data_IF_772298186754
#
_entry.id   IF_772298186754
#
_cell.length_a   1.000
_cell.length_b   1.000
_cell.length_c   1.000
_cell.angle_alpha   90.00
_cell.angle_beta   90.00
_cell.angle_gamma   90.00
#
_symmetry.space_group_name_H-M   'P 1'
#
loop_
_entity.id
_entity.type
_entity.pdbx_description
1 polymer ?
#
# COMPACT_ATOMS: atom_id res chain seq x y z
N UNK A 1 -8.97 -20.64 4.22
CA UNK A 1 -10.41 -21.18 3.51
C UNK A 1 -11.85 -21.10 4.06
N UNK A 2 -11.98 -20.22 4.76
CA UNK A 2 -13.44 -20.14 5.15
C UNK A 2 -14.47 -19.13 4.42
N UNK A 3 -13.46 -18.16 4.04
CA UNK A 3 -14.44 -17.29 2.98
C UNK A 3 -14.49 -17.97 1.59
N UNK A 4 -13.35 -18.46 1.04
CA UNK A 4 -13.65 -19.07 -0.32
C UNK A 4 -14.63 -20.40 -0.24
N UNK A 5 -14.97 -20.91 1.20
CA UNK A 5 -16.12 -21.82 1.19
C UNK A 5 -17.58 -21.26 1.91
N UNK A 6 -17.82 -19.80 1.51
CA UNK A 6 -18.32 -18.97 2.19
C UNK A 6 -19.28 -18.18 1.18
N UNK A 7 -19.52 -16.94 1.15
CA UNK A 7 -20.08 -16.33 -0.09
C UNK A 7 -19.53 -16.42 -0.95
N UNK A 8 -18.16 -16.30 -1.04
CA UNK A 8 -17.23 -16.51 -2.65
C UNK A 8 -17.28 -18.01 -3.39
N UNK A 9 -18.20 -19.11 -2.57
CA UNK A 9 -17.91 -20.34 -3.39
C UNK A 9 -19.08 -20.52 -4.41
N UNK A 10 -19.95 -19.64 -4.53
CA UNK A 10 -20.49 -19.82 -5.94
C UNK A 10 -19.68 -18.66 -6.68
N UNK A 11 -19.21 -18.23 -6.60
CA UNK A 11 -18.86 -17.18 -7.87
C UNK A 11 -17.30 -16.99 -7.99
N UNK A 12 -16.87 -17.23 -9.42
CA UNK A 12 -15.66 -17.96 -9.56
C UNK A 12 -14.36 -16.04 -9.04
N UNK A 13 -13.04 -16.48 -8.82
CA UNK A 13 -12.38 -15.29 -8.53
C UNK A 13 -11.72 -15.10 -9.87
N UNK A 14 -11.53 -14.36 -10.91
CA UNK A 14 -11.27 -14.13 -12.22
C UNK A 14 -9.68 -13.45 -11.65
N UNK A 15 -9.63 -11.97 -10.79
CA UNK A 15 -8.64 -11.18 -10.70
C UNK A 15 -8.62 -10.92 -9.63
N UNK A 16 -7.21 -11.18 -8.60
CA UNK A 16 -6.33 -10.54 -7.64
C UNK A 16 -5.83 -9.22 -8.02
N UNK A 17 -6.52 -8.25 -7.49
CA UNK A 17 -5.63 -7.12 -7.44
C UNK A 17 -5.02 -6.59 -5.97
N UNK A 18 -3.49 -6.87 -6.49
CA UNK A 18 -2.82 -6.21 -4.99
C UNK A 18 -2.33 -4.67 -4.99
N UNK A 19 -2.79 -4.10 -4.03
CA UNK A 19 -2.87 -2.95 -3.99
C UNK A 19 -1.42 -2.19 -3.80
N UNK A 20 -0.47 -2.60 -3.39
CA UNK A 20 0.51 -2.80 -2.68
C UNK A 20 1.84 -3.85 -2.18
N UNK A 21 2.98 -3.48 -2.24
CA UNK A 21 4.08 -4.53 -1.94
C UNK A 21 4.01 -5.26 -0.40
N UNK A 22 3.46 -4.05 0.14
CA UNK A 22 3.21 -4.96 1.72
C UNK A 22 2.92 -5.93 2.30
N UNK A 23 4.01 -6.73 2.79
CA UNK A 23 3.79 -8.47 3.00
C UNK A 23 2.16 -8.54 4.23
N UNK A 24 1.34 -7.93 4.57
CA UNK A 24 -0.03 -8.11 5.13
C UNK A 24 -1.42 -7.91 3.38
N UNK A 25 -0.53 -7.47 2.27
CA UNK A 25 -1.39 -7.12 1.22
C UNK A 25 -0.84 -8.05 0.20
N UNK A 26 0.56 -8.29 -0.29
CA UNK A 26 0.97 -9.15 -1.30
C UNK A 26 0.88 -10.65 -0.81
N UNK A 27 0.95 -10.98 0.45
CA UNK A 27 1.93 -12.46 0.80
C UNK A 27 1.08 -13.08 1.10
N UNK A 28 -0.44 -13.64 0.87
CA UNK A 28 -0.75 -14.48 0.61
C UNK A 28 -1.58 -14.42 -0.76
N UNK A 29 -1.19 -13.50 -2.13
CA UNK A 29 -1.71 -13.37 -3.23
C UNK A 29 -1.35 -14.65 -4.22
N UNK A 30 0.29 -15.51 -4.12
CA UNK A 30 0.20 -16.32 -4.75
C UNK A 30 -0.23 -17.40 -4.35
N UNK A 31 -0.51 -17.84 -3.41
CA UNK A 31 -1.31 -19.06 -2.95
C UNK A 31 -3.20 -18.99 -2.87
N UNK A 32 -3.55 -17.90 -2.80
CA UNK A 32 -4.59 -17.27 -3.23
C UNK A 32 -4.99 -17.46 -4.91
N UNK A 33 -3.71 -17.40 -6.10
CA UNK A 33 -4.17 -17.60 -7.35
C UNK A 33 -3.57 -19.00 -7.63
N UNK A 34 -3.10 -19.71 -7.06
CA UNK A 34 -3.13 -21.13 -7.11
C UNK A 34 -4.64 -21.82 -6.22
N UNK A 35 -5.17 -21.54 -5.60
CA UNK A 35 -6.32 -22.49 -5.21
C UNK A 35 -7.14 -21.45 -6.05
N UNK A 36 -7.61 -20.98 -6.87
CA UNK A 36 -8.76 -20.15 -7.82
C UNK A 36 -8.05 -20.31 -9.16
N UNK A 37 -7.37 -20.26 -9.59
CA UNK A 37 -7.25 -20.00 -10.97
C UNK A 37 -6.70 -18.71 -11.66
N UNK A 38 -6.85 -17.85 -10.60
CA UNK A 38 -6.90 -16.06 -10.74
C UNK A 38 -5.76 -15.44 -11.44
N UNK A 39 -5.72 -14.77 -12.08
CA UNK A 39 -4.53 -13.65 -12.34
C UNK A 39 -4.29 -12.83 -11.46
N UNK A 40 -3.14 -12.73 -10.89
CA UNK A 40 -2.49 -11.38 -9.90
C UNK A 40 -1.97 -10.09 -10.75
N UNK A 41 -2.58 -9.09 -10.74
CA UNK A 41 -2.62 -7.55 -10.85
C UNK A 41 -2.03 -6.54 -10.17
N UNK A 42 -1.02 -5.69 -10.33
CA UNK A 42 -0.29 -5.13 -9.37
C UNK A 42 0.37 -3.49 -10.39
N UNK A 43 0.37 -2.79 -9.94
CA UNK A 43 0.78 -1.90 -10.66
C UNK A 43 2.62 -1.89 -10.92
N UNK A 44 3.19 -0.85 -11.95
CA UNK A 44 4.50 -1.28 -12.11
C UNK A 44 5.04 -1.35 -11.53
N UNK A 45 5.28 -0.32 -10.65
CA UNK A 45 6.15 0.22 -9.48
C UNK A 45 5.76 -0.69 -8.55
N UNK A 46 4.92 -1.10 -7.77
CA UNK A 46 5.02 -2.43 -6.52
C UNK A 46 5.30 -3.15 -7.24
N UNK A 47 5.37 -3.52 -8.77
CA UNK A 47 5.87 -5.20 -9.10
C UNK A 47 7.10 -5.09 -8.70
N UNK A 48 7.74 -4.00 -9.06
CA UNK A 48 9.41 -3.42 -9.21
C UNK A 48 9.71 -3.66 -7.57
N UNK A 49 9.11 -3.09 -6.59
CA UNK A 49 9.35 -3.04 -5.91
C UNK A 49 9.46 -4.31 -4.78
N UNK A 50 8.39 -5.30 -5.25
CA UNK A 50 8.10 -6.45 -4.76
C UNK A 50 9.38 -7.26 -5.04
N UNK A 51 9.99 -7.54 -6.31
CA UNK A 51 10.82 -7.94 -6.72
C UNK A 51 12.04 -7.59 -6.17
N UNK A 52 12.31 -6.40 -6.62
CA UNK A 52 13.60 -6.18 -5.46
C UNK A 52 13.60 -6.77 -4.40
N UNK A 53 13.11 -6.35 -3.44
CA UNK A 53 12.98 -6.95 -1.82
C UNK A 53 13.03 -8.26 -1.85
N UNK A 54 11.79 -9.13 -2.70
CA UNK A 54 12.20 -10.24 -2.81
C UNK A 54 13.46 -11.24 -3.09
N UNK A 55 14.10 -10.42 -3.84
CA UNK A 55 15.79 -11.32 -4.57
C UNK A 55 16.38 -11.28 -4.18
N UNK A 56 16.61 -10.08 -3.35
CA UNK A 56 17.44 -9.89 -1.84
C UNK A 56 17.97 -10.59 -1.21
N UNK A 57 19.13 -11.21 -1.06
CA UNK A 57 19.26 -11.90 0.71
C UNK A 57 19.42 -10.89 1.45
N UNK A 58 18.74 -11.19 2.64
CA UNK A 58 19.01 -11.01 3.61
C UNK A 58 20.23 -9.98 4.61
N UNK A 59 21.27 -10.73 3.75
CA UNK A 59 22.58 -9.92 4.23
C UNK A 59 22.46 -8.30 2.92
N UNK A 60 22.38 -8.69 2.24
CA UNK A 60 22.20 -7.36 0.86
C UNK A 60 21.38 -6.59 1.41
N UNK A 61 19.97 -6.96 1.66
CA UNK A 61 19.17 -5.72 2.04
C UNK A 61 19.11 -5.43 3.37
N UNK A 62 19.98 -6.15 4.52
CA UNK A 62 20.76 -5.58 5.80
C UNK A 62 21.48 -4.40 5.02
N UNK A 63 22.68 -4.80 4.45
CA UNK A 63 23.45 -4.11 4.53
C UNK A 63 22.83 -2.46 3.78
N UNK A 64 22.11 -2.67 2.89
CA UNK A 64 21.13 -1.58 2.06
C UNK A 64 20.40 -0.58 3.17
N UNK A 65 19.73 -1.26 4.46
CA UNK A 65 19.46 -0.50 5.36
C UNK A 65 19.88 0.14 6.09
N UNK A 66 21.56 -0.31 6.47
CA UNK A 66 22.35 -0.03 7.68
C UNK A 66 23.17 1.61 6.40
N UNK A 67 23.30 1.42 4.91
CA UNK A 67 24.16 2.10 4.22
C UNK A 67 22.51 3.21 4.46
N UNK A 68 21.32 3.32 3.99
CA UNK A 68 20.03 4.31 3.95
C UNK A 68 20.66 4.85 5.43
N UNK A 69 20.44 4.42 6.44
CA UNK A 69 19.85 5.03 7.83
C UNK A 69 20.89 5.35 8.33
N UNK A 70 22.62 5.56 7.85
CA UNK A 70 23.80 6.32 8.53
C UNK A 70 23.93 7.18 7.23
N UNK A 71 23.10 6.83 6.28
CA UNK A 71 22.98 8.22 5.28
C UNK A 71 22.46 9.33 6.06
N UNK A 72 21.29 9.30 6.98
CA UNK A 72 20.33 9.99 7.34
C UNK A 72 20.50 10.28 8.81
N UNK A 73 21.71 9.59 9.57
CA UNK A 73 22.33 10.02 10.80
C UNK A 73 21.61 9.17 11.97
N UNK A 74 21.69 8.23 11.64
CA UNK A 74 20.44 6.89 12.93
C UNK A 74 21.67 6.70 13.17
N UNK A 75 22.04 5.95 14.94
CA UNK A 75 22.79 5.36 15.21
C UNK A 75 22.97 4.04 15.34
N UNK A 76 24.32 3.39 14.91
CA UNK A 76 24.34 2.16 14.29
C UNK A 76 23.73 1.11 15.41
N UNK A 77 23.57 1.37 16.77
CA UNK A 77 23.05 0.66 17.96
C UNK A 77 21.67 0.11 17.34
N UNK A 78 21.07 1.58 17.06
CA UNK A 78 19.21 1.28 16.50
C UNK A 78 19.07 0.86 15.26
N UNK A 79 20.23 1.28 14.39
CA UNK A 79 20.10 0.15 12.92
C UNK A 79 20.30 -1.46 12.91
N UNK A 80 21.38 -1.77 14.33
CA UNK A 80 21.58 -3.05 14.87
C UNK A 80 19.90 -3.62 15.05
N UNK A 81 19.22 -3.23 16.03
CA UNK A 81 18.30 -3.21 16.48
C UNK A 81 16.92 -3.86 15.26
N UNK A 82 17.07 -2.39 14.34
CA UNK A 82 16.40 -3.02 13.28
C UNK A 82 16.65 -4.10 12.13
N UNK A 83 17.68 -4.86 12.21
CA UNK A 83 18.50 -5.50 11.29
C UNK A 83 17.54 -7.53 11.39
N UNK A 84 17.48 -7.18 12.89
CA UNK A 84 16.58 -9.16 12.46
C UNK A 84 15.04 -8.69 12.60
N UNK A 85 14.85 -7.85 11.91
CA UNK A 85 12.89 -7.56 11.28
C UNK A 85 13.26 -7.92 9.51
N UNK A 86 14.19 -7.63 9.10
CA UNK A 86 14.68 -7.76 7.72
C UNK A 86 14.30 -9.22 7.22
N UNK A 87 14.40 -10.16 8.09
CA UNK A 87 14.11 -11.55 7.64
C UNK A 87 12.35 -11.73 7.37
N UNK A 88 11.74 -10.76 7.87
CA UNK A 88 10.21 -11.21 7.86
C UNK A 88 9.86 -11.13 6.67
N UNK A 89 9.90 -10.32 6.00
CA UNK A 89 9.58 -10.38 4.04
C UNK A 89 9.37 -11.66 3.57
N UNK A 90 10.25 -12.28 3.09
CA UNK A 90 10.73 -13.98 3.00
C UNK A 90 9.58 -14.83 3.59
N UNK A 91 9.50 -14.39 5.14
CA UNK A 91 8.82 -15.12 6.01
C UNK A 91 7.21 -15.60 5.59
N UNK A 92 6.86 -14.12 5.22
CA UNK A 92 5.35 -13.42 5.28
C UNK A 92 5.19 -13.57 3.68
N UNK A 93 6.11 -13.72 2.67
CA UNK A 93 6.01 -13.37 1.47
C UNK A 93 6.76 -14.65 0.91
N UNK A 94 6.53 -16.04 1.26
CA UNK A 94 7.13 -16.98 0.64
C UNK A 94 7.46 -17.08 -1.11
N UNK A 95 6.35 -16.53 -1.49
CA UNK A 95 6.32 -16.68 -3.21
C UNK A 95 5.83 -15.82 -3.67
N UNK A 96 6.51 -15.03 -4.95
CA UNK A 96 5.45 -13.88 -5.50
C UNK A 96 4.60 -14.76 -6.59
N UNK A 97 3.71 -14.06 -6.97
CA UNK A 97 2.63 -14.85 -8.09
C UNK A 97 3.40 -14.22 -9.21
N UNK A 98 2.49 -14.99 -10.49
CA UNK A 98 2.96 -14.36 -11.75
C UNK A 98 1.98 -12.88 -11.80
N UNK A 99 2.73 -12.01 -12.11
CA UNK A 99 2.20 -10.69 -12.14
C UNK A 99 1.84 -10.22 -13.54
N UNK A 100 1.04 -9.62 -13.46
CA UNK A 100 0.24 -8.83 -14.61
C UNK A 100 -0.17 -6.94 -14.07
N UNK A 101 0.49 -6.28 -15.07
CA UNK A 101 0.28 -4.88 -15.02
C UNK A 101 -0.94 -4.59 -15.16
N UNK A 102 -1.18 -4.10 -13.76
CA UNK A 102 -2.53 -2.85 -13.57
C UNK A 102 -2.48 -1.60 -14.02
N UNK A 103 -3.04 -0.94 -15.13
CA UNK A 103 -3.37 0.49 -15.37
C UNK A 103 -3.81 1.08 -14.76
N UNK A 104 -4.35 2.55 -14.66
CA UNK A 104 -4.92 3.04 -14.40
C UNK A 104 -6.26 3.31 -14.82
N UNK A 105 -6.04 2.69 -16.80
CA UNK A 105 -7.07 3.00 -17.58
C UNK A 105 -7.91 1.55 -17.19
N UNK A 106 -7.07 0.44 -16.46
CA UNK A 106 -8.25 -0.61 -16.01
C UNK A 106 -9.28 -0.42 -15.46
N UNK A 107 -10.68 -0.88 -15.91
CA UNK A 107 -11.48 -0.66 -15.08
C UNK A 107 -12.00 -1.92 -14.57
N UNK A 108 -12.61 -1.66 -13.39
CA UNK A 108 -13.01 -2.62 -12.51
C UNK A 108 -14.64 -2.73 -12.87
N UNK A 109 -15.23 -3.54 -13.50
CA UNK A 109 -16.55 -4.00 -13.42
C UNK A 109 -17.31 -4.21 -11.95
N UNK A 110 -17.94 -3.38 -11.57
CA UNK A 110 -18.84 -4.02 -10.20
C UNK A 110 -19.87 -4.57 -10.77
N UNK A 111 -20.61 -5.10 -9.53
CA UNK A 111 -22.38 -5.91 -10.17
C UNK A 111 -22.94 -4.63 -10.08
N UNK A 112 -23.25 -3.68 -10.02
CA UNK A 112 -24.01 -2.30 -9.91
C UNK A 112 -23.55 -1.08 -10.66
N UNK A 113 -22.17 -1.07 -10.47
CA UNK A 113 -21.65 0.04 -10.62
C UNK A 113 -19.67 -0.22 -11.16
N UNK A 114 -19.19 0.59 -12.28
CA UNK A 114 -17.87 0.90 -12.38
C UNK A 114 -16.92 1.06 -11.53
N UNK A 115 -15.80 0.80 -10.94
CA UNK A 115 -15.28 1.63 -10.09
C UNK A 115 -13.78 2.00 -10.64
N UNK A 116 -13.97 3.76 -10.24
CA UNK A 116 -12.28 4.12 -10.93
C UNK A 116 -11.37 3.83 -9.96
N UNK A 117 -10.61 3.45 -10.61
CA UNK A 117 -8.94 3.55 -9.73
C UNK A 117 -7.94 4.56 -9.89
N UNK A 118 -7.31 4.60 -9.27
CA UNK A 118 -6.03 5.44 -8.82
C UNK A 118 -4.73 4.63 -8.55
N UNK A 119 -3.76 5.42 -8.94
CA UNK A 119 -2.34 5.21 -8.37
C UNK A 119 -1.54 6.22 -8.05
N UNK A 120 -1.23 6.05 -6.50
CA UNK A 120 -0.78 7.33 -5.59
C UNK A 120 0.29 6.20 -5.41
N UNK A 121 1.41 7.87 -5.06
CA UNK A 121 2.65 7.82 -4.40
C UNK A 121 2.62 8.38 -3.30
N UNK A 122 3.74 7.62 -2.12
CA UNK A 122 3.42 8.26 -0.60
C UNK A 122 3.77 6.97 0.49
N UNK A 123 2.59 6.63 0.96
CA UNK A 123 2.96 5.37 1.53
C UNK A 123 3.88 4.09 0.93
N UNK A 124 3.27 4.02 -0.58
CA UNK A 124 4.18 2.85 -1.46
C UNK A 124 4.30 3.55 -2.53
N UNK A 125 5.29 3.36 -3.54
CA UNK A 125 5.58 3.94 -4.22
C UNK A 125 4.57 3.99 -5.53
N UNK A 126 3.81 3.70 -5.75
CA UNK A 126 2.19 2.75 -6.80
C UNK A 126 1.18 2.57 -6.39
N UNK A 127 0.80 2.81 -5.55
CA UNK A 127 -0.61 1.81 -4.31
C UNK A 127 -1.35 2.40 -5.54
N UNK A 128 -2.57 1.44 -5.33
CA UNK A 128 -3.86 1.19 -6.24
C UNK A 128 -4.93 1.28 -5.14
N UNK A 129 -5.65 2.51 -5.43
CA UNK A 129 -7.14 2.53 -4.64
C UNK A 129 -8.78 2.47 -5.51
N UNK A 130 -9.31 2.30 -5.09
CA UNK A 130 -10.76 2.43 -6.00
C UNK A 130 -11.63 3.17 -5.35
N UNK A 131 -12.63 3.92 -6.23
CA UNK A 131 -13.53 4.51 -5.67
C UNK A 131 -14.99 4.26 -6.83
N UNK A 132 -15.86 4.50 -5.81
CA UNK A 132 -17.09 3.67 -6.71
C UNK A 132 -17.93 5.76 -6.04
N UNK A 133 -18.18 6.56 -7.02
CA UNK A 133 -18.76 7.47 -7.09
C UNK A 133 -20.42 7.20 -6.60
N UNK A 134 -20.84 6.32 -7.48
CA UNK A 134 -22.44 6.29 -7.58
C UNK A 134 -22.95 5.71 -6.28
N UNK A 135 -22.15 4.53 -5.60
CA UNK A 135 -22.13 3.80 -4.52
C UNK A 135 -22.07 4.53 -3.15
N UNK A 136 -20.53 5.37 -3.50
CA UNK A 136 -20.43 6.49 -1.92
C UNK A 136 -19.64 5.73 -1.71
N UNK A 137 -18.36 4.82 -2.30
CA UNK A 137 -17.52 3.92 -1.14
C UNK A 137 -16.20 4.03 -1.99
N UNK A 138 -15.08 4.15 -1.10
CA UNK A 138 -13.96 4.53 -1.18
C UNK A 138 -13.07 3.37 -0.86
N UNK A 139 -12.41 2.78 -1.28
CA UNK A 139 -11.36 1.72 -0.94
C UNK A 139 -9.41 2.55 -1.08
N UNK A 140 -9.25 3.38 -0.53
CA UNK A 140 -7.81 4.09 -0.29
C UNK A 140 -6.78 3.15 0.45
N UNK A 141 -6.73 1.67 0.50
CA UNK A 141 -5.66 0.92 1.22
C UNK A 141 -5.19 1.61 2.60
N UNK A 142 -4.35 1.50 2.03
CA UNK A 142 -3.12 2.23 3.50
C UNK A 142 -2.75 4.23 3.56
N UNK A 143 -3.71 4.60 2.28
CA UNK A 143 -3.23 5.75 2.07
C UNK A 143 -4.30 6.67 3.15
N UNK A 144 -5.25 6.35 3.53
CA UNK A 144 -6.38 6.89 4.50
C UNK A 144 -6.95 6.03 5.10
N UNK A 145 -5.98 5.94 6.44
CA UNK A 145 -6.50 5.58 7.86
C UNK A 145 -7.29 6.61 9.17
N UNK A 146 -8.25 5.43 9.80
CA UNK A 146 -9.34 6.83 10.31
C UNK A 146 -8.50 7.24 11.56
N UNK A 147 -7.63 6.64 12.41
CA UNK A 147 -7.38 6.79 13.34
C UNK A 147 -5.25 7.08 13.68
N UNK A 148 -4.58 6.93 12.59
CA UNK A 148 -2.90 6.47 12.58
C UNK A 148 -2.61 7.42 11.25
N UNK A 149 -1.33 7.91 11.79
CA UNK A 149 -0.79 8.37 10.33
C UNK A 149 -0.50 6.86 9.80
N UNK A 150 -0.56 6.61 7.95
CA UNK A 150 0.11 5.69 7.50
C UNK A 150 2.10 6.01 7.74
N UNK A 151 2.31 4.53 7.85
CA UNK A 151 3.99 4.97 7.37
C UNK A 151 4.01 5.09 6.13
N UNK A 152 5.51 6.00 6.28
CA UNK A 152 5.34 6.91 5.36
C UNK A 152 7.45 6.88 5.16
N UNK A 153 7.84 5.65 4.29
CA UNK A 153 9.02 5.48 4.62
C UNK A 153 9.62 5.98 3.16
N UNK A 154 11.30 5.82 3.18
CA UNK A 154 12.31 6.13 1.77
C UNK A 154 11.85 5.03 1.27
N UNK A 155 11.99 5.59 -0.32
CA UNK A 155 12.03 4.42 -0.95
C UNK A 155 13.34 3.90 -0.96
N UNK A 156 13.63 2.64 -0.84
CA UNK A 156 14.89 1.90 -0.59
C UNK A 156 15.07 1.84 -2.14
N UNK A 157 14.52 2.27 -2.84
CA UNK A 157 15.09 2.16 -4.29
C UNK A 157 15.54 3.22 -4.99
N UNK A 158 15.30 4.26 -4.22
CA UNK A 158 15.40 5.87 -4.79
C UNK A 158 15.42 6.32 -3.42
N UNK A 159 16.59 6.90 -2.85
CA UNK A 159 16.27 7.12 -1.70
C UNK A 159 16.11 8.96 -1.19
N UNK A 160 16.41 9.46 -2.63
CA UNK A 160 16.05 10.60 -2.84
C UNK A 160 14.87 11.01 -3.44
N UNK A 161 14.00 10.16 -3.34
CA UNK A 161 12.28 10.73 -3.76
C UNK A 161 11.82 11.05 -2.10
N UNK A 162 11.00 12.44 -2.73
CA UNK A 162 10.30 12.86 -1.79
C UNK A 162 8.90 12.39 -1.67
N UNK A 163 8.97 11.03 -1.19
CA UNK A 163 7.66 10.67 -0.51
C UNK A 163 6.72 11.15 0.15
N UNK A 164 7.49 12.49 1.38
CA UNK A 164 6.20 12.52 1.91
C UNK A 164 5.78 13.50 0.94
N UNK A 165 6.55 14.50 0.39
CA UNK A 165 5.88 15.44 -0.45
C UNK A 165 4.73 14.77 -1.65
N UNK A 166 5.09 13.73 -2.29
CA UNK A 166 3.76 12.94 -3.18
C UNK A 166 2.63 12.36 -2.05
N UNK A 167 3.07 11.95 -0.80
CA UNK A 167 2.16 11.39 0.66
C UNK A 167 1.02 12.67 0.54
N UNK A 168 1.60 14.16 0.99
CA UNK A 168 0.82 15.75 1.15
C UNK A 168 0.19 15.65 -0.26
N UNK A 169 0.72 15.87 -1.41
CA UNK A 169 -0.09 16.33 -2.64
C UNK A 169 -1.18 14.86 -2.86
N UNK A 170 -0.90 13.87 -2.70
CA UNK A 170 -2.60 13.08 -2.51
C UNK A 170 -3.57 13.81 -1.47
N UNK A 171 -2.61 13.70 -0.09
CA UNK A 171 -3.88 14.33 1.17
C UNK A 171 -4.31 15.57 0.66
N UNK A 172 -3.89 16.54 0.01
CA UNK A 172 -4.68 17.75 -0.88
C UNK A 172 -5.48 17.40 -1.79
N UNK A 173 -5.49 16.32 -2.51
CA UNK A 173 -6.81 15.76 -3.52
C UNK A 173 -7.88 15.30 -2.40
N UNK A 174 -7.90 14.96 -1.45
CA UNK A 174 -8.41 14.10 -0.36
C UNK A 174 -9.15 15.05 -0.01
N UNK A 175 -8.99 16.59 0.25
CA UNK A 175 -9.30 17.27 1.03
C UNK A 175 -11.29 17.69 0.72
N UNK A 176 -10.72 17.24 -0.90
CA UNK A 176 -11.90 17.79 -2.21
C UNK A 176 -13.17 16.21 -2.05
N UNK A 177 -12.73 15.34 -1.15
CA UNK A 177 -13.52 14.27 -0.88
C UNK A 177 -14.76 14.29 -0.44
N UNK A 178 -15.91 13.61 -1.35
CA UNK A 178 -17.51 13.70 -0.66
C UNK A 178 -17.37 13.53 1.11
N UNK A 179 -17.89 14.21 1.64
CA UNK A 179 -17.84 14.01 3.04
C UNK A 179 -18.84 12.56 3.47
N UNK A 180 -19.91 12.31 2.90
CA UNK A 180 -20.94 11.58 2.80
C UNK A 180 -19.94 9.53 2.04
N UNK A 181 -18.98 10.01 1.51
CA UNK A 181 -18.51 8.46 1.10
C UNK A 181 -18.00 7.79 2.17
N UNK A 182 -18.25 6.41 1.66
CA UNK A 182 -17.82 5.32 3.16
C UNK A 182 -16.51 4.98 2.81
N UNK A 183 -15.53 5.17 3.72
CA UNK A 183 -14.30 4.71 3.59
C UNK A 183 -13.75 3.10 4.21
N UNK A 184 -13.14 2.47 3.21
CA UNK A 184 -13.17 1.16 3.85
C UNK A 184 -11.69 0.62 3.71
N UNK A 185 -10.45 1.32 4.81
CA UNK A 185 -9.48 1.49 4.54
C UNK A 185 -8.42 0.27 4.74
N UNK A 186 -7.26 -0.12 4.63
CA UNK A 186 -6.81 -1.45 4.93
C UNK A 186 -6.93 -1.84 5.90
N UNK A 187 -6.76 -0.55 6.93
CA UNK A 187 -6.83 -1.11 8.57
C UNK A 187 -7.57 -0.58 9.37
N UNK A 188 -8.04 -0.84 10.31
CA UNK A 188 -9.22 -0.02 11.20
C UNK A 188 -10.55 -0.13 10.99
N UNK A 189 -11.46 0.44 11.12
CA UNK A 189 -12.52 0.39 10.66
C UNK A 189 -13.31 1.39 9.62
N UNK A 190 -14.23 0.80 8.87
CA UNK A 190 -14.69 2.07 7.94
C UNK A 190 -15.21 3.10 8.43
N UNK A 191 -14.83 4.48 8.29
CA UNK A 191 -15.30 5.91 8.34
C UNK A 191 -16.22 6.27 7.39
N UNK A 192 -16.60 7.46 7.64
CA UNK A 192 -16.60 9.22 6.71
C UNK A 192 -16.11 10.42 7.13
N UNK A 193 -16.05 11.33 6.44
CA UNK A 193 -15.35 12.35 6.35
C UNK A 193 -14.12 12.10 5.85
N UNK A 194 -13.73 11.90 5.26
CA UNK A 194 -12.10 11.19 4.25
C UNK A 194 -11.57 12.62 4.19
N UNK A 195 -12.16 14.11 3.82
CA UNK A 195 -11.49 15.00 3.55
C UNK A 195 -10.86 15.80 5.10
N UNK A 196 -11.77 15.49 6.30
CA UNK A 196 -11.46 16.37 7.04
C UNK A 196 -10.56 15.37 7.88
N UNK A 197 -10.26 14.00 7.68
CA UNK A 197 -9.29 13.28 8.15
C UNK A 197 -7.92 13.58 6.91
N UNK A 198 -8.22 13.88 5.72
CA UNK A 198 -7.08 14.22 5.09
C UNK A 198 -6.26 15.61 5.68
N UNK A 199 -7.39 16.39 6.12
CA UNK A 199 -6.73 17.54 6.46
C UNK A 199 -6.21 17.90 8.01
N UNK A 200 -6.53 16.70 8.48
CA UNK A 200 -5.57 16.13 10.25
C UNK A 200 -4.74 15.53 10.26
N UNK A 201 -4.60 14.77 8.98
CA UNK A 201 -3.14 14.22 8.26
C UNK A 201 -2.06 15.05 8.18
N UNK A 202 -2.59 16.25 7.04
CA UNK A 202 -1.47 17.57 6.64
C UNK A 202 -1.09 17.84 7.95
N UNK A 203 -2.06 18.34 8.87
CA UNK A 203 -2.04 19.51 10.01
C UNK A 203 -0.88 18.42 10.75
N UNK A 204 -1.14 17.20 11.03
CA UNK A 204 0.34 16.56 11.50
C UNK A 204 1.71 15.82 11.20
N UNK A 205 1.65 16.55 9.86
CA UNK A 205 2.90 16.20 9.06
C UNK A 205 3.10 18.05 9.38
N UNK A 206 2.80 18.52 8.73
CA UNK A 206 3.44 19.99 9.16
C UNK A 206 4.13 20.08 10.26
N UNK A 207 3.19 19.80 11.62
CA UNK A 207 3.75 20.17 13.02
C UNK A 207 4.55 19.29 13.28
N UNK A 208 5.01 18.43 12.60
CA UNK A 208 6.22 17.53 13.14
C UNK A 208 7.40 18.04 12.17
N UNK A 209 7.12 18.53 10.98
CA UNK A 209 8.10 19.32 9.90
C UNK A 209 9.00 20.20 10.64
N UNK A 210 7.77 21.41 11.33
CA UNK A 210 8.47 22.64 12.31
C UNK A 210 8.85 22.19 13.23
N UNK A 211 8.63 20.85 13.83
CA UNK A 211 9.67 20.49 14.95
C UNK A 211 10.85 20.21 14.76
N UNK A 212 11.58 19.57 13.26
CA UNK A 212 12.79 19.28 12.93
C UNK A 212 13.47 20.56 12.82
N UNK A 213 12.51 21.75 12.01
CA UNK A 213 13.46 22.64 11.69
C UNK A 213 13.65 23.77 12.86
#
# INVERSE_FOLDING_TARGET
KSLLSGLLSTKPIDKIIITHHHVDHIGFAAELAKMTGAKCYISREEMKHAQFIFNMSFSEFSDLLVSIYSKYGLPLEEIELGRNDSSRYKRYVPELPDFNNFSIEDTIQGSSSNWRCRIDSGHSSGQISFINERDKVFLPTDFLLPRISPNISADIRDIDKDVLGDYLEYLEDMTNLDSEIRIYPGHDWPFKNGNQRALDLIRHHNQRLETLL
#
